data_IF_973306403946
#
_entry.id   IF_973306403946
#
_cell.length_a   1.000
_cell.length_b   1.000
_cell.length_c   1.000
_cell.angle_alpha   90.00
_cell.angle_beta   90.00
_cell.angle_gamma   90.00
#
_symmetry.space_group_name_H-M   'P 1'
#
loop_
_entity.id
_entity.type
_entity.pdbx_description
1 polymer ?
#
# COMPACT_ATOMS: atom_id res chain seq x y z
N UNK A 1 -52.33 -21.95 -34.70
CA UNK A 1 -52.06 -21.38 -33.97
C UNK A 1 -50.52 -21.64 -33.60
N UNK A 2 -49.53 -20.31 -32.73
CA UNK A 2 -48.65 -20.32 -32.69
C UNK A 2 -48.23 -21.18 -31.72
N UNK A 3 -46.31 -21.04 -32.05
CA UNK A 3 -45.42 -21.68 -31.36
C UNK A 3 -45.29 -20.63 -29.66
N UNK A 4 -44.42 -21.27 -28.76
CA UNK A 4 -44.03 -20.84 -27.75
C UNK A 4 -43.49 -22.08 -27.06
N UNK A 5 -42.04 -22.81 -26.77
CA UNK A 5 -40.76 -22.23 -27.32
C UNK A 5 -40.95 -21.61 -25.27
N UNK A 6 -40.30 -23.19 -24.47
CA UNK A 6 -39.83 -23.11 -23.46
C UNK A 6 -38.46 -22.38 -23.19
N UNK A 7 -37.90 -21.29 -22.98
CA UNK A 7 -36.14 -21.44 -22.98
C UNK A 7 -35.60 -22.14 -21.64
N UNK A 8 -34.38 -23.06 -21.46
CA UNK A 8 -33.84 -23.31 -21.08
C UNK A 8 -32.57 -22.14 -20.45
N UNK A 9 -33.14 -22.11 -19.64
CA UNK A 9 -31.88 -20.91 -19.15
C UNK A 9 -31.84 -21.74 -17.51
N UNK A 10 -31.20 -22.69 -17.51
CA UNK A 10 -29.91 -22.89 -16.34
C UNK A 10 -29.58 -21.72 -15.37
N UNK A 11 -30.34 -20.57 -15.16
CA UNK A 11 -29.28 -19.49 -13.79
C UNK A 11 -28.83 -20.59 -12.94
N UNK A 12 -27.98 -21.42 -12.99
CA UNK A 12 -27.43 -21.58 -11.38
C UNK A 12 -26.56 -20.59 -10.31
N UNK A 13 -27.59 -19.53 -9.99
CA UNK A 13 -26.94 -18.72 -9.52
C UNK A 13 -26.23 -19.01 -8.39
N UNK A 14 -24.60 -18.35 -8.00
CA UNK A 14 -23.08 -18.71 -7.63
C UNK A 14 -23.33 -18.28 -5.78
N UNK A 15 -24.04 -18.60 -5.53
CA UNK A 15 -24.72 -18.46 -4.00
C UNK A 15 -24.54 -19.53 -2.98
N UNK A 16 -24.67 -20.74 -3.28
CA UNK A 16 -24.23 -21.77 -2.37
C UNK A 16 -22.96 -22.87 -2.16
N UNK A 17 -21.52 -21.58 -2.83
CA UNK A 17 -20.27 -22.11 -2.42
C UNK A 17 -19.65 -21.34 -1.14
N UNK A 18 -20.18 -20.33 -0.94
CA UNK A 18 -19.77 -19.76 0.39
C UNK A 18 -20.11 -20.17 1.49
N UNK A 19 -21.33 -20.52 1.66
CA UNK A 19 -22.23 -21.21 2.90
C UNK A 19 -21.10 -22.59 3.42
N UNK A 20 -20.78 -23.01 2.81
CA UNK A 20 -20.31 -24.50 2.82
C UNK A 20 -18.89 -24.56 3.85
N UNK A 21 -18.01 -23.13 3.67
CA UNK A 21 -16.95 -23.03 4.38
C UNK A 21 -17.07 -22.82 5.69
N UNK A 22 -18.05 -22.02 5.99
CA UNK A 22 -18.49 -21.70 7.40
C UNK A 22 -18.99 -22.63 8.43
N UNK A 23 -19.69 -23.37 7.96
CA UNK A 23 -20.16 -24.32 8.57
C UNK A 23 -19.59 -25.94 9.16
N UNK A 24 -18.20 -26.03 8.40
CA UNK A 24 -17.19 -26.74 8.69
C UNK A 24 -16.21 -26.61 9.87
N UNK A 25 -16.19 -25.18 9.73
CA UNK A 25 -15.03 -24.44 10.88
C UNK A 25 -16.09 -24.24 12.30
N UNK A 26 -17.30 -24.23 12.20
CA UNK A 26 -18.03 -24.13 13.41
C UNK A 26 -18.18 -25.19 14.30
N UNK A 27 -18.25 -26.63 13.75
CA UNK A 27 -18.16 -27.90 14.12
C UNK A 27 -17.37 -28.08 14.82
N UNK A 28 -16.04 -27.82 14.87
CA UNK A 28 -14.67 -28.28 14.50
C UNK A 28 -14.25 -27.32 16.56
N UNK A 29 -15.10 -26.05 16.31
CA UNK A 29 -14.11 -24.86 17.39
C UNK A 29 -14.57 -25.60 18.47
N UNK A 30 -15.81 -26.38 19.15
CA UNK A 30 -16.45 -27.02 20.81
C UNK A 30 -15.25 -27.85 20.80
N UNK A 31 -14.99 -28.66 19.86
CA UNK A 31 -13.73 -29.41 20.62
C UNK A 31 -12.43 -29.18 21.20
N UNK A 32 -11.87 -27.65 20.99
CA UNK A 32 -10.66 -27.39 21.47
C UNK A 32 -10.33 -26.10 22.30
N UNK A 33 -11.82 -26.27 23.58
CA UNK A 33 -11.84 -25.22 24.44
C UNK A 33 -11.71 -26.18 25.72
N UNK A 34 -10.25 -27.22 25.33
CA UNK A 34 -9.76 -27.91 26.47
C UNK A 34 -8.32 -27.92 26.22
N UNK A 35 -7.51 -26.86 26.35
CA UNK A 35 -6.21 -27.47 26.67
C UNK A 35 -5.60 -25.71 27.29
N UNK A 36 -5.21 -25.84 28.76
CA UNK A 36 -4.37 -24.87 29.40
C UNK A 36 -2.83 -25.10 28.68
N UNK A 37 -2.59 -23.95 28.22
CA UNK A 37 -0.93 -24.27 27.54
C UNK A 37 -0.55 -22.73 27.89
N UNK A 38 0.09 -22.11 28.88
CA UNK A 38 0.71 -21.20 29.47
C UNK A 38 2.13 -21.72 28.67
N UNK A 39 2.35 -20.03 27.48
CA UNK A 39 3.66 -19.61 27.21
C UNK A 39 4.36 -18.61 28.02
N UNK A 40 5.15 -18.27 28.55
CA UNK A 40 6.23 -16.81 28.95
C UNK A 40 7.05 -16.78 27.79
N UNK A 41 7.12 -15.75 27.35
CA UNK A 41 8.45 -15.07 26.19
C UNK A 41 8.48 -14.03 27.19
N UNK A 42 9.70 -13.91 27.79
CA UNK A 42 10.06 -12.67 28.40
C UNK A 42 10.74 -11.42 26.93
N UNK A 43 10.01 -10.68 26.83
CA UNK A 43 10.11 -9.05 26.21
C UNK A 43 11.80 -8.74 26.58
N UNK A 44 12.74 -8.59 25.48
CA UNK A 44 13.50 -7.73 25.75
C UNK A 44 13.07 -5.98 24.85
N UNK A 45 12.45 -5.24 25.64
CA UNK A 45 12.17 -4.08 24.70
C UNK A 45 13.64 -3.36 23.82
N UNK A 46 13.41 -3.03 22.77
CA UNK A 46 14.05 -2.17 22.10
C UNK A 46 13.31 -0.67 22.96
N UNK A 47 14.69 0.35 22.46
CA UNK A 47 14.47 1.84 23.07
C UNK A 47 13.60 2.22 21.52
N UNK A 48 12.63 2.85 22.08
CA UNK A 48 12.06 3.73 21.15
C UNK A 48 11.86 4.78 21.38
N UNK A 49 12.30 6.14 20.93
CA UNK A 49 12.28 7.72 21.68
C UNK A 49 10.62 7.96 21.04
N UNK A 50 9.93 7.94 22.21
CA UNK A 50 8.85 9.03 21.95
C UNK A 50 8.51 10.16 23.18
N UNK A 51 8.11 11.24 22.75
CA UNK A 51 7.75 12.83 23.21
C UNK A 51 8.83 12.95 24.19
N UNK A 52 9.87 13.91 23.88
CA UNK A 52 10.32 14.55 24.74
C UNK A 52 9.78 16.13 24.79
N UNK A 53 9.26 16.65 26.32
CA UNK A 53 8.45 18.08 26.01
C UNK A 53 9.21 18.74 26.90
N UNK A 54 10.17 19.43 26.47
CA UNK A 54 11.24 20.67 27.27
C UNK A 54 10.14 21.92 27.10
N UNK A 55 10.20 22.26 28.73
CA UNK A 55 10.13 23.33 28.84
C UNK A 55 11.03 23.73 29.44
N UNK A 56 11.79 25.24 29.23
CA UNK A 56 12.09 26.46 30.32
C UNK A 56 13.87 26.68 29.77
N UNK A 57 13.95 27.92 29.63
CA UNK A 57 15.15 28.97 29.98
C UNK A 57 16.54 28.88 29.24
N UNK A 58 16.82 30.60 28.60
CA UNK A 58 17.93 31.37 28.58
C UNK A 58 17.35 31.97 27.50
N UNK A 59 17.43 33.68 27.89
CA UNK A 59 17.85 34.85 28.21
C UNK A 59 19.05 34.71 27.36
N UNK A 60 18.94 36.36 27.07
CA UNK A 60 19.81 37.53 26.21
C UNK A 60 19.99 36.85 24.81
N UNK A 61 20.58 37.81 24.20
CA UNK A 61 20.78 39.60 23.94
C UNK A 61 19.85 39.80 23.34
N UNK A 62 19.30 41.45 23.67
CA UNK A 62 19.72 42.63 23.88
C UNK A 62 20.22 43.18 22.45
N UNK A 63 19.55 44.48 21.52
CA UNK A 63 19.39 45.46 21.17
C UNK A 63 20.24 45.60 19.54
N UNK A 64 19.62 46.06 18.82
CA UNK A 64 19.64 47.55 18.42
C UNK A 64 18.28 47.54 17.82
N UNK A 65 17.57 49.30 17.32
CA UNK A 65 17.59 50.61 18.03
C UNK A 65 16.43 50.87 16.77
N UNK A 66 16.00 52.01 17.22
CA UNK A 66 15.85 52.87 17.04
C UNK A 66 15.03 53.61 15.28
N UNK A 67 13.10 53.58 15.42
CA UNK A 67 12.40 54.92 15.32
C UNK A 67 12.99 55.92 13.92
N UNK A 68 11.50 55.87 13.10
CA UNK A 68 10.49 57.31 12.62
C UNK A 68 9.77 56.49 11.55
N UNK A 69 8.40 57.04 11.05
CA UNK A 69 7.92 58.14 11.70
C UNK A 69 6.93 58.74 10.64
N UNK A 70 5.44 58.65 10.38
CA UNK A 70 5.26 59.40 9.48
C UNK A 70 4.96 59.22 8.34
N UNK A 71 4.13 59.60 7.63
CA UNK A 71 2.98 59.99 7.44
C UNK A 71 2.11 60.36 5.76
N UNK A 72 0.68 60.24 5.97
CA UNK A 72 -0.43 59.98 5.57
C UNK A 72 -0.06 60.70 4.55
N UNK A 73 -0.99 61.01 3.02
CA UNK A 73 -1.45 61.67 2.13
C UNK A 73 -2.32 61.24 1.07
N UNK A 74 -3.45 61.39 1.07
CA UNK A 74 -4.50 61.22 0.01
C UNK A 74 -5.15 62.80 -0.74
N UNK A 75 -5.81 63.33 -1.58
CA UNK A 75 -6.98 63.99 -1.65
C UNK A 75 -7.05 63.77 -3.77
N UNK A 76 -8.16 63.12 -3.76
CA UNK A 76 -9.25 63.87 -4.03
C UNK A 76 -9.30 64.61 -6.00
N UNK A 77 -10.00 64.25 -6.69
CA UNK A 77 -11.57 64.56 -7.01
C UNK A 77 -12.18 64.28 -8.45
N UNK A 78 -13.33 64.18 -8.83
CA UNK A 78 -13.84 64.15 -9.98
C UNK A 78 -13.73 65.75 -10.79
N UNK A 79 -14.60 66.03 -11.92
CA UNK A 79 -15.88 65.52 -12.70
C UNK A 79 -16.18 65.13 -14.19
N UNK A 80 -17.70 64.72 -14.14
CA UNK A 80 -18.45 64.94 -15.63
C UNK A 80 -18.52 65.04 -16.38
N UNK A 81 -19.26 64.40 -17.65
CA UNK A 81 -20.69 64.99 -18.21
C UNK A 81 -21.71 64.19 -18.80
N UNK A 82 -22.63 64.63 -18.48
CA UNK A 82 -23.72 64.05 -18.93
C UNK A 82 -24.03 64.09 -20.74
N UNK A 83 -25.18 62.80 -21.35
CA UNK A 83 -26.19 63.30 -21.96
C UNK A 83 -26.60 61.83 -22.55
N UNK A 84 -27.96 61.85 -22.89
CA UNK A 84 -29.12 60.86 -23.05
C UNK A 84 -29.44 60.92 -24.68
N UNK A 85 -30.22 59.77 -25.05
CA UNK A 85 -30.86 59.82 -26.05
C UNK A 85 -31.76 58.53 -26.20
N UNK A 86 -32.93 58.22 -26.24
CA UNK A 86 -33.58 56.90 -26.37
C UNK A 86 -33.63 57.26 -28.15
N UNK A 87 -33.70 55.65 -28.96
CA UNK A 87 -34.55 55.18 -29.89
C UNK A 87 -33.88 53.96 -30.41
N UNK A 88 -35.19 52.99 -30.65
CA UNK A 88 -35.20 51.99 -31.75
C UNK A 88 -34.56 50.27 -30.90
N UNK A 89 -35.51 49.80 -31.32
CA UNK A 89 -35.55 47.84 -31.03
C UNK A 89 -34.27 47.40 -31.86
N UNK A 90 -33.65 46.42 -32.04
CA UNK A 90 -33.65 45.34 -32.93
C UNK A 90 -33.77 44.16 -31.60
N UNK A 91 -34.07 43.15 -32.24
CA UNK A 91 -34.33 41.62 -31.61
C UNK A 91 -32.66 41.39 -32.05
N UNK A 92 -31.45 40.82 -31.28
CA UNK A 92 -30.65 39.87 -31.19
C UNK A 92 -30.23 39.16 -30.64
N UNK A 93 -29.99 38.13 -30.81
CA UNK A 93 -29.98 36.72 -30.27
C UNK A 93 -28.84 36.94 -29.37
N UNK A 94 -29.26 37.09 -27.78
CA UNK A 94 -28.33 36.78 -26.35
C UNK A 94 -28.27 35.15 -26.67
N UNK A 95 -26.36 35.16 -26.75
CA UNK A 95 -25.79 33.84 -26.10
C UNK A 95 -26.55 33.48 -24.94
N UNK A 96 -26.58 32.14 -24.65
CA UNK A 96 -26.83 32.22 -23.19
C UNK A 96 -25.62 32.37 -22.17
N UNK A 97 -26.29 33.31 -21.05
CA UNK A 97 -25.54 33.61 -19.70
C UNK A 97 -24.76 33.21 -19.20
N UNK A 98 -23.14 33.20 -18.82
CA UNK A 98 -22.79 31.64 -18.24
C UNK A 98 -23.74 30.97 -16.93
N UNK A 99 -23.97 30.07 -17.44
CA UNK A 99 -24.46 29.39 -15.67
C UNK A 99 -24.27 29.57 -14.22
N UNK A 100 -24.93 30.46 -13.73
CA UNK A 100 -24.79 30.37 -12.45
C UNK A 100 -23.31 29.28 -12.04
N UNK A 101 -22.65 29.38 -11.78
CA UNK A 101 -21.18 28.27 -11.17
C UNK A 101 -21.81 27.87 -9.93
N UNK A 102 -22.06 26.35 -10.41
CA UNK A 102 -22.52 25.29 -8.79
C UNK A 102 -21.59 25.83 -7.81
N UNK A 103 -21.79 26.07 -6.79
CA UNK A 103 -20.86 26.14 -5.60
C UNK A 103 -20.79 25.03 -5.62
N UNK A 104 -19.82 24.53 -5.76
CA UNK A 104 -19.49 22.61 -4.94
C UNK A 104 -19.35 22.93 -3.40
N UNK A 105 -20.10 22.24 -2.93
CA UNK A 105 -19.53 22.14 -1.66
C UNK A 105 -17.91 21.72 -1.58
N UNK A 106 -17.61 22.16 -0.45
CA UNK A 106 -15.86 21.52 -0.54
C UNK A 106 -15.91 19.99 0.05
N UNK A 107 -16.65 20.16 1.11
CA UNK A 107 -16.95 19.08 1.78
C UNK A 107 -18.30 18.27 1.32
N UNK A 108 -17.75 17.14 1.16
CA UNK A 108 -19.46 16.11 0.09
C UNK A 108 -19.19 14.96 1.34
N UNK A 109 -19.83 14.49 1.24
CA UNK A 109 -20.69 12.41 1.80
C UNK A 109 -21.04 11.82 0.45
N UNK A 110 -20.80 11.05 -0.04
CA UNK A 110 -21.60 10.11 -0.78
C UNK A 110 -21.99 9.44 0.17
N UNK A 111 -23.26 9.38 0.74
CA UNK A 111 -23.56 8.10 2.13
C UNK A 111 -25.02 7.82 1.77
N UNK A 112 -24.98 7.54 0.25
CA UNK A 112 -26.10 6.59 -0.19
C UNK A 112 -26.43 5.15 0.12
N UNK A 113 -25.16 4.35 0.10
CA UNK A 113 -24.50 3.11 0.55
C UNK A 113 -25.14 2.90 1.87
N UNK A 114 -25.85 1.29 2.33
CA UNK A 114 -26.67 1.13 3.51
C UNK A 114 -25.13 0.90 4.36
N UNK A 115 -23.97 0.28 3.85
CA UNK A 115 -22.90 0.18 4.38
C UNK A 115 -22.32 0.96 5.15
N UNK A 116 -21.52 2.23 4.35
CA UNK A 116 -20.25 2.84 3.95
C UNK A 116 -20.80 4.41 4.52
N UNK A 117 -19.75 4.89 4.68
CA UNK A 117 -20.30 6.74 4.35
C UNK A 117 -18.86 7.02 3.25
N UNK A 118 -18.47 7.41 2.17
CA UNK A 118 -17.44 8.25 2.03
C UNK A 118 -17.36 9.74 1.53
N UNK A 119 -16.85 10.25 2.61
CA UNK A 119 -16.40 11.53 3.12
C UNK A 119 -15.27 12.28 1.95
N UNK A 120 -15.42 13.60 1.63
CA UNK A 120 -14.44 13.90 0.58
C UNK A 120 -14.41 15.29 0.92
N UNK A 121 -12.96 15.85 0.92
CA UNK A 121 -12.57 17.21 0.80
C UNK A 121 -12.47 17.33 -0.36
N UNK A 122 -12.55 18.31 -1.42
CA UNK A 122 -12.37 18.52 -2.59
C UNK A 122 -11.61 20.29 -3.14
N UNK A 123 -10.35 19.90 -2.45
CA UNK A 123 -9.44 21.28 -2.16
C UNK A 123 -8.19 20.91 -1.09
N UNK A 124 -7.24 22.35 -0.68
CA UNK A 124 -6.20 22.27 -0.14
C UNK A 124 -6.92 21.74 1.31
N UNK A 125 -6.52 20.63 1.98
CA UNK A 125 -7.04 20.57 3.47
C UNK A 125 -5.81 20.26 4.42
N UNK A 126 -6.10 20.89 5.61
CA UNK A 126 -4.80 20.84 6.99
C UNK A 126 -5.92 19.78 7.74
N UNK A 127 -4.79 18.70 8.44
CA UNK A 127 -4.66 17.85 9.55
C UNK A 127 -4.08 18.65 10.72
N UNK A 128 -5.29 18.74 11.57
CA UNK A 128 -4.55 18.76 13.20
C UNK A 128 -4.61 17.67 13.35
N UNK A 129 -3.56 16.69 13.92
CA UNK A 129 -3.39 15.39 14.04
C UNK A 129 -3.94 15.39 15.83
N UNK A 130 -3.48 16.52 16.70
CA UNK A 130 -3.44 16.65 18.08
C UNK A 130 -5.51 16.84 18.47
N UNK A 131 -6.17 16.78 17.24
CA UNK A 131 -7.53 17.21 17.74
C UNK A 131 -7.78 16.74 16.70
N UNK A 132 -7.49 15.29 16.24
CA UNK A 132 -8.03 14.57 14.64
C UNK A 132 -9.24 15.60 14.13
N UNK A 133 -8.60 17.00 13.67
CA UNK A 133 -9.76 17.62 12.58
C UNK A 133 -9.05 18.17 11.50
N UNK A 134 -9.74 17.52 10.32
CA UNK A 134 -9.25 18.32 9.17
C UNK A 134 -10.27 19.62 8.75
N UNK A 135 -9.40 20.34 8.13
CA UNK A 135 -10.09 21.62 7.48
C UNK A 135 -9.94 21.86 5.96
N UNK A 136 -10.98 22.31 5.72
CA UNK A 136 -10.92 22.47 4.41
C UNK A 136 -10.78 23.89 4.36
N UNK A 137 -9.15 24.37 3.88
CA UNK A 137 -8.84 25.57 3.14
C UNK A 137 -9.18 25.84 2.08
N UNK A 138 -9.59 27.28 1.68
CA UNK A 138 -9.74 28.26 0.98
C UNK A 138 -11.10 28.30 0.26
N UNK A 139 -12.24 27.93 0.88
CA UNK A 139 -13.75 28.34 0.33
C UNK A 139 -14.06 29.98 0.64
N UNK A 140 -13.36 30.54 0.15
CA UNK A 140 -13.66 32.34 -0.47
C UNK A 140 -15.37 32.57 -0.92
N UNK A 141 -15.38 33.65 0.27
CA UNK A 141 -16.55 34.49 0.12
C UNK A 141 -18.19 33.72 0.09
N UNK A 142 -18.32 32.57 -0.32
CA UNK A 142 -19.77 32.44 -0.31
C UNK A 142 -20.21 31.38 0.04
N UNK A 143 -19.65 30.07 0.93
CA UNK A 143 -19.99 29.36 1.87
C UNK A 143 -21.09 29.62 3.61
N UNK A 144 -22.04 28.35 3.50
CA UNK A 144 -22.77 28.56 4.83
C UNK A 144 -22.06 28.48 6.33
N UNK A 145 -23.05 28.45 7.14
CA UNK A 145 -22.21 28.77 8.66
C UNK A 145 -21.45 27.38 8.32
N UNK A 146 -20.55 27.79 9.23
CA UNK A 146 -19.72 26.45 9.84
C UNK A 146 -19.40 25.12 9.77
N UNK A 147 -19.34 24.43 8.38
CA UNK A 147 -20.18 23.10 8.80
C UNK A 147 -19.37 22.35 9.35
N UNK A 148 -19.65 21.61 10.54
CA UNK A 148 -18.38 20.63 11.10
C UNK A 148 -19.47 19.06 10.97
N UNK A 149 -18.85 18.40 11.00
CA UNK A 149 -18.99 16.93 10.94
C UNK A 149 -18.18 15.75 11.99
N UNK A 150 -18.63 15.21 12.06
CA UNK A 150 -18.21 13.91 13.18
C UNK A 150 -18.16 12.73 12.19
N UNK A 151 -17.14 11.47 12.07
CA UNK A 151 -17.33 10.74 11.50
C UNK A 151 -16.57 9.39 12.19
N UNK A 152 -16.38 8.39 12.06
CA UNK A 152 -15.18 7.27 12.00
C UNK A 152 -15.05 6.58 10.45
N UNK A 153 -13.96 6.58 10.56
CA UNK A 153 -13.13 6.18 9.34
C UNK A 153 -13.28 4.60 8.95
N UNK A 154 -14.35 4.03 9.17
CA UNK A 154 -14.36 2.58 9.10
C UNK A 154 -15.65 1.76 8.65
N UNK A 155 -15.85 1.40 7.33
CA UNK A 155 -17.08 0.38 6.95
C UNK A 155 -17.38 -0.34 7.38
N UNK A 156 -18.47 0.07 8.37
CA UNK A 156 -19.84 -0.19 8.96
C UNK A 156 -20.66 0.37 9.67
N UNK A 157 -21.21 1.52 8.58
CA UNK A 157 -21.70 2.66 8.89
C UNK A 157 -22.57 2.39 10.11
N UNK A 158 -23.82 1.65 10.67
CA UNK A 158 -24.18 1.48 11.29
C UNK A 158 -24.26 0.56 12.41
N UNK A 159 -22.90 0.03 12.34
CA UNK A 159 -22.56 -0.98 13.78
C UNK A 159 -22.02 -0.69 14.65
N UNK A 160 -22.64 -0.35 15.90
CA UNK A 160 -22.25 0.65 16.76
C UNK A 160 -21.28 0.05 17.91
N UNK A 161 -20.98 -0.82 17.73
CA UNK A 161 -20.02 -1.78 18.72
C UNK A 161 -18.78 -1.69 18.04
N UNK A 162 -18.32 -1.96 16.25
CA UNK A 162 -17.64 -1.34 15.87
C UNK A 162 -16.72 -0.26 16.00
N UNK A 163 -18.54 0.89 15.53
CA UNK A 163 -17.96 2.39 15.78
C UNK A 163 -17.12 3.05 17.54
N UNK A 164 -17.80 2.05 18.15
CA UNK A 164 -17.16 2.43 19.77
C UNK A 164 -15.35 2.53 19.99
N UNK A 165 -14.96 1.44 18.97
CA UNK A 165 -13.68 0.95 18.48
C UNK A 165 -12.75 1.92 17.82
N UNK A 166 -13.04 2.67 17.11
CA UNK A 166 -12.76 2.56 16.13
C UNK A 166 -13.00 5.16 16.33
N UNK A 167 -11.91 5.69 16.42
CA UNK A 167 -11.50 7.20 16.75
C UNK A 167 -12.54 7.78 15.78
N UNK A 168 -13.20 8.83 16.34
CA UNK A 168 -14.23 9.52 15.84
C UNK A 168 -13.34 10.71 15.10
N UNK A 169 -13.49 11.15 14.01
CA UNK A 169 -12.54 12.20 13.55
C UNK A 169 -13.32 13.47 12.95
N UNK A 170 -12.74 14.75 13.13
CA UNK A 170 -13.89 15.98 12.65
C UNK A 170 -13.19 16.46 11.09
N UNK A 171 -14.48 16.57 10.29
CA UNK A 171 -14.54 17.29 9.34
C UNK A 171 -14.85 18.58 9.29
N UNK A 172 -14.31 20.02 9.12
CA UNK A 172 -14.64 20.94 9.10
C UNK A 172 -14.21 22.19 8.09
N UNK A 173 -15.27 23.15 7.63
CA UNK A 173 -14.82 23.90 6.92
C UNK A 173 -14.81 25.56 7.57
N UNK A 174 -14.61 25.68 9.20
CA UNK A 174 -13.95 26.19 10.17
C UNK A 174 -12.39 26.93 9.95
N UNK A 175 -12.11 28.21 9.77
CA UNK A 175 -10.59 28.53 9.99
C UNK A 175 -9.74 27.69 10.63
N UNK A 176 -8.59 26.72 10.22
CA UNK A 176 -7.83 26.09 10.89
C UNK A 176 -7.38 27.52 12.16
N UNK A 177 -6.74 26.97 13.45
CA UNK A 177 -6.01 27.72 14.55
C UNK A 177 -4.33 27.15 14.16
N UNK A 178 -3.95 26.90 13.77
CA UNK A 178 -2.17 26.54 13.39
C UNK A 178 -2.06 26.55 11.88
N UNK A 179 -0.98 26.48 11.89
CA UNK A 179 -0.14 26.99 10.84
C UNK A 179 0.62 25.54 10.44
N UNK A 180 0.37 25.00 9.05
CA UNK A 180 0.93 23.82 8.65
C UNK A 180 2.32 23.46 8.83
N UNK A 181 2.96 22.66 9.51
CA UNK A 181 4.03 22.27 9.70
C UNK A 181 4.81 21.17 8.76
N UNK A 182 4.13 20.69 7.59
CA UNK A 182 4.14 19.40 6.93
C UNK A 182 3.53 19.49 5.76
N UNK A 183 3.78 19.48 4.66
CA UNK A 183 3.04 20.06 3.91
C UNK A 183 3.12 18.71 2.71
N UNK A 184 2.13 18.46 1.55
CA UNK A 184 2.21 17.35 1.30
C UNK A 184 1.55 17.73 -0.48
N UNK A 185 1.84 17.38 -1.30
CA UNK A 185 1.18 17.77 -2.79
C UNK A 185 0.40 16.76 -2.99
N UNK A 186 -0.02 15.19 -2.48
CA UNK A 186 -0.77 13.66 -2.86
C UNK A 186 -1.71 13.96 -1.98
N UNK A 187 -2.96 13.85 -2.44
CA UNK A 187 -4.16 13.62 -2.05
C UNK A 187 -4.40 12.41 -0.68
N UNK A 188 -5.15 12.72 0.68
CA UNK A 188 -4.74 11.10 1.19
C UNK A 188 -6.18 10.31 1.40
N UNK A 189 -5.96 9.45 1.70
CA UNK A 189 -7.13 8.47 2.07
C UNK A 189 -7.16 8.10 3.57
N UNK A 190 -8.41 8.61 4.37
CA UNK A 190 -8.22 8.35 5.86
C UNK A 190 -9.17 7.10 6.51
N UNK A 191 -8.45 6.11 6.70
CA UNK A 191 -8.91 5.12 7.71
C UNK A 191 -8.80 4.34 8.86
N UNK A 192 -9.35 3.55 9.64
CA UNK A 192 -9.28 3.36 10.74
C UNK A 192 -9.04 1.43 11.19
N UNK A 193 -7.81 1.54 11.68
CA UNK A 193 -7.41 0.02 11.50
C UNK A 193 -7.92 -0.62 13.47
N UNK A 194 -9.10 0.56 13.37
CA UNK A 194 -9.90 -0.14 14.40
C UNK A 194 -11.25 -0.81 14.38
N UNK A 195 -12.04 -0.56 14.73
CA UNK A 195 -13.59 -1.82 15.24
C UNK A 195 -13.04 -3.13 15.40
N UNK A 196 -13.26 -4.12 14.51
CA UNK A 196 -13.18 -5.23 14.70
C UNK A 196 -12.00 -6.26 14.37
N UNK A 197 -11.34 -5.21 13.60
CA UNK A 197 -9.88 -5.70 13.05
C UNK A 197 -9.39 -5.92 14.56
N UNK A 198 -7.89 -7.03 14.64
CA UNK A 198 -7.35 -7.82 15.78
C UNK A 198 -8.40 -9.86 15.36
N UNK A 199 -9.52 -9.34 14.25
CA UNK A 199 -10.14 -10.32 13.82
C UNK A 199 -9.87 -10.54 12.43
N UNK A 200 -9.10 -11.76 11.89
CA UNK A 200 -8.81 -11.85 10.17
C UNK A 200 -9.59 -11.36 9.02
N UNK A 201 -10.63 -11.76 9.59
CA UNK A 201 -11.80 -11.82 8.52
C UNK A 201 -12.47 -10.47 8.40
N UNK A 202 -12.39 -9.46 9.21
CA UNK A 202 -12.19 -8.13 9.22
C UNK A 202 -11.45 -7.08 9.14
N UNK A 203 -10.14 -7.86 9.04
CA UNK A 203 -9.17 -7.04 8.64
C UNK A 203 -8.94 -7.09 6.94
N UNK A 204 -8.78 -8.23 6.45
CA UNK A 204 -9.22 -8.31 5.10
C UNK A 204 -10.10 -7.87 4.66
N UNK A 205 -11.45 -8.30 5.24
CA UNK A 205 -12.88 -7.59 4.65
C UNK A 205 -13.06 -6.05 5.09
N UNK A 206 -12.77 -5.67 5.74
CA UNK A 206 -13.05 -3.97 6.35
C UNK A 206 -12.01 -3.09 6.37
N UNK A 207 -10.48 -3.41 6.10
CA UNK A 207 -9.98 -2.88 5.62
C UNK A 207 -8.83 -2.87 4.29
N UNK A 208 -8.64 -4.05 4.57
CA UNK A 208 -7.11 -4.05 2.83
C UNK A 208 -8.40 -4.05 1.67
N UNK A 209 -9.46 -5.19 1.69
CA UNK A 209 -10.45 -5.07 1.03
C UNK A 209 -10.79 -3.73 0.19
N UNK A 210 -11.55 -3.23 0.97
CA UNK A 210 -12.05 -1.30 0.97
C UNK A 210 -11.37 -0.60 0.53
N UNK A 211 -9.79 -0.78 1.38
CA UNK A 211 -8.79 0.55 1.04
C UNK A 211 -8.72 0.04 -0.45
N UNK A 212 -8.14 -1.53 -1.12
CA UNK A 212 -7.64 -1.69 -2.71
C UNK A 212 -8.90 -1.08 -3.47
N UNK A 213 -10.36 -1.27 -2.99
CA UNK A 213 -11.17 -0.98 -3.72
C UNK A 213 -11.30 0.68 -4.42
N UNK A 214 -11.52 1.54 -2.94
CA UNK A 214 -11.52 2.86 -3.14
C UNK A 214 -9.91 3.48 -3.55
N UNK A 215 -9.03 2.82 -3.60
CA UNK A 215 -7.81 3.38 -4.17
C UNK A 215 -7.81 3.41 -5.53
N UNK A 216 -8.87 2.00 -5.85
CA UNK A 216 -8.95 1.84 -7.80
C UNK A 216 -9.89 2.80 -8.36
N UNK A 217 -11.17 2.67 -7.13
CA UNK A 217 -12.20 3.63 -8.03
C UNK A 217 -12.14 4.97 -8.18
N UNK A 218 -11.07 5.43 -6.83
CA UNK A 218 -11.04 7.08 -7.23
C UNK A 218 -10.08 7.43 -8.33
N UNK A 219 -9.62 6.44 -9.48
CA UNK A 219 -8.76 6.78 -10.43
C UNK A 219 -7.51 7.49 -10.22
N UNK A 220 -6.93 7.59 -9.24
CA UNK A 220 -6.16 8.55 -8.43
C UNK A 220 -4.82 7.83 -9.08
N UNK A 221 -4.49 8.22 -10.59
CA UNK A 221 -3.73 7.98 -11.35
C UNK A 221 -1.86 8.59 -10.91
N UNK A 222 -1.82 8.92 -9.17
CA UNK A 222 -0.87 9.59 -8.43
C UNK A 222 -0.49 8.84 -7.17
N UNK A 223 0.54 9.04 -6.96
CA UNK A 223 0.56 8.32 -5.25
C UNK A 223 -0.32 8.83 -3.95
N UNK A 224 -0.92 8.45 -3.08
CA UNK A 224 -1.77 8.77 -2.01
C UNK A 224 -1.04 8.44 -0.91
N UNK A 225 -1.41 9.61 0.24
CA UNK A 225 -0.84 9.49 1.30
C UNK A 225 -2.06 8.15 2.29
N UNK A 226 -1.73 7.65 3.10
CA UNK A 226 -2.46 6.79 3.91
C UNK A 226 -2.59 7.54 5.11
N UNK A 227 -3.94 8.33 6.10
CA UNK A 227 -4.02 8.71 7.06
C UNK A 227 -4.55 7.68 8.09
N UNK A 228 -3.71 6.91 8.82
CA UNK A 228 -4.25 5.79 9.38
C UNK A 228 -4.32 5.84 10.88
N UNK A 229 -5.85 5.80 11.46
CA UNK A 229 -5.79 5.97 12.53
C UNK A 229 -5.92 4.36 13.15
N UNK A 230 -6.15 4.47 14.99
CA UNK A 230 -6.35 3.70 15.64
C UNK A 230 -5.09 2.72 15.42
N UNK A 231 -4.00 2.88 14.92
CA UNK A 231 -2.82 2.43 14.66
C UNK A 231 -2.55 1.64 16.10
N UNK A 232 -2.30 0.23 15.79
CA UNK A 232 -1.52 -1.16 17.10
C UNK A 232 -0.24 -1.92 16.30
N UNK A 233 0.42 -2.40 17.59
CA UNK A 233 1.53 -2.88 17.16
C UNK A 233 1.19 -4.39 16.57
N UNK A 234 0.05 -5.01 17.29
CA UNK A 234 -0.33 -6.41 16.49
C UNK A 234 -0.86 -6.32 15.15
N UNK A 235 -0.99 -5.12 14.74
CA UNK A 235 -0.87 -5.34 12.97
C UNK A 235 0.13 -5.94 12.30
N UNK A 236 1.60 -6.04 12.84
CA UNK A 236 2.39 -7.03 12.71
C UNK A 236 2.32 -8.54 12.88
N UNK A 237 1.49 -8.72 14.47
CA UNK A 237 1.10 -10.27 14.95
C UNK A 237 0.19 -10.77 13.53
N UNK A 238 -0.85 -9.94 13.25
CA UNK A 238 -1.58 -10.21 11.30
C UNK A 238 -0.31 -11.18 10.33
N UNK A 239 0.32 -10.93 9.88
CA UNK A 239 1.24 -11.28 9.16
C UNK A 239 2.22 -12.63 9.85
N UNK A 240 2.39 -12.64 11.36
CA UNK A 240 3.01 -14.09 12.02
C UNK A 240 1.49 -15.01 12.08
N UNK A 241 0.68 -14.36 12.35
CA UNK A 241 -0.73 -15.11 12.94
C UNK A 241 -1.34 -16.07 11.04
N UNK A 242 -1.41 -15.24 10.46
CA UNK A 242 -1.06 -15.57 8.72
C UNK A 242 -0.19 -16.52 8.77
N UNK A 243 0.91 -16.66 9.14
CA UNK A 243 2.40 -17.48 8.46
C UNK A 243 1.79 -18.67 9.74
N UNK A 244 1.31 -18.53 10.98
CA UNK A 244 1.15 -19.85 11.71
C UNK A 244 -0.45 -20.56 11.25
N UNK A 245 -1.08 -20.06 10.74
CA UNK A 245 -2.30 -20.41 9.88
C UNK A 245 -1.84 -21.51 9.25
N UNK A 246 -1.05 -21.14 7.99
CA UNK A 246 -0.47 -21.69 6.95
C UNK A 246 0.18 -22.87 7.53
N UNK A 247 1.28 -22.79 8.36
CA UNK A 247 2.09 -23.62 8.76
C UNK A 247 0.91 -24.94 9.80
N UNK A 248 0.06 -24.66 10.28
CA UNK A 248 -0.93 -25.59 11.34
C UNK A 248 -1.61 -26.29 9.65
N UNK A 249 -1.61 -25.66 8.71
CA UNK A 249 -2.61 -25.99 7.57
C UNK A 249 -2.12 -26.85 6.57
N UNK A 250 -0.81 -26.35 6.29
CA UNK A 250 -0.14 -27.25 5.35
C UNK A 250 1.32 -27.40 6.05
N UNK A 251 1.67 -27.40 7.17
CA UNK A 251 3.01 -27.71 7.24
C UNK A 251 2.90 -29.47 7.46
N UNK A 252 4.08 -29.96 7.53
CA UNK A 252 4.03 -31.57 7.64
C UNK A 252 3.90 -31.87 9.44
N UNK A 253 2.74 -32.88 9.47
CA UNK A 253 2.42 -33.45 11.03
C UNK A 253 3.47 -34.08 11.67
N UNK A 254 4.89 -34.30 11.31
CA UNK A 254 6.31 -34.77 11.34
C UNK A 254 7.43 -34.32 11.37
N UNK A 255 7.41 -33.24 11.14
CA UNK A 255 8.85 -32.22 10.85
C UNK A 255 9.07 -32.54 9.70
N UNK A 256 9.79 -31.85 8.89
CA UNK A 256 11.10 -31.20 8.04
C UNK A 256 12.26 -32.50 7.90
N UNK A 257 12.05 -33.47 7.77
CA UNK A 257 13.76 -34.38 7.37
C UNK A 257 14.30 -33.67 6.03
N UNK A 258 15.54 -32.99 6.22
CA UNK A 258 16.33 -32.48 5.37
C UNK A 258 16.34 -33.55 4.27
N UNK A 259 15.85 -33.12 2.95
CA UNK A 259 15.75 -33.87 2.04
C UNK A 259 17.32 -34.29 1.39
N UNK A 260 18.23 -33.48 1.82
CA UNK A 260 19.41 -33.28 0.47
C UNK A 260 20.62 -33.29 1.70
N UNK A 261 21.52 -33.54 1.36
CA UNK A 261 23.21 -33.12 1.51
C UNK A 261 23.82 -31.30 2.05
N UNK A 262 22.41 -30.76 0.68
CA UNK A 262 23.10 -29.51 -0.17
C UNK A 262 22.19 -28.67 0.32
N UNK A 263 22.27 -27.52 0.31
CA UNK A 263 21.04 -26.22 0.97
C UNK A 263 20.45 -26.31 -0.51
N UNK A 264 18.84 -25.92 -0.31
CA UNK A 264 18.03 -26.03 -1.84
C UNK A 264 17.47 -25.22 -1.61
N UNK A 265 17.80 -24.15 -3.09
CA UNK A 265 17.26 -22.57 -3.30
C UNK A 265 16.39 -22.91 -4.69
N UNK A 266 15.15 -22.08 -4.15
CA UNK A 266 14.28 -22.43 -5.20
C UNK A 266 14.45 -20.64 -5.51
N UNK A 267 14.64 -20.72 -7.59
CA UNK A 267 14.48 -19.84 -8.00
C UNK A 267 12.86 -19.54 -8.77
N UNK A 268 12.44 -18.28 -8.57
CA UNK A 268 11.28 -18.01 -8.99
C UNK A 268 11.35 -17.16 -10.44
N UNK A 269 11.06 -18.37 -11.45
CA UNK A 269 10.94 -17.66 -12.79
C UNK A 269 9.60 -17.87 -12.73
N UNK A 270 9.74 -16.92 -14.56
CA UNK A 270 7.77 -16.89 -15.21
C UNK A 270 8.47 -16.38 -16.13
N UNK A 271 8.03 -17.73 -16.90
CA UNK A 271 8.30 -17.92 -18.73
C UNK A 271 7.08 -17.73 -19.34
N UNK A 272 7.23 -17.00 -20.62
CA UNK A 272 6.03 -16.48 -21.09
C UNK A 272 5.08 -14.98 -20.28
N UNK A 273 5.86 -14.52 -19.94
CA UNK A 273 4.78 -13.18 -18.30
C UNK A 273 5.10 -11.84 -19.25
N UNK A 274 4.23 -11.18 -18.74
CA UNK A 274 4.20 -9.33 -18.89
C UNK A 274 5.50 -9.35 -18.29
N UNK A 275 6.74 -9.04 -18.57
CA UNK A 275 7.90 -9.03 -18.05
C UNK A 275 8.34 -9.82 -16.78
N UNK A 276 9.36 -9.73 -16.08
CA UNK A 276 10.01 -10.39 -15.24
C UNK A 276 10.92 -11.50 -14.92
N UNK A 277 10.59 -11.95 -16.33
CA UNK A 277 11.77 -13.07 -16.61
C UNK A 277 13.28 -12.80 -16.78
N UNK A 278 13.67 -13.46 -15.96
CA UNK A 278 15.39 -14.26 -16.50
C UNK A 278 15.58 -14.87 -17.57
N UNK A 279 15.84 -14.24 -18.59
CA UNK A 279 16.47 -13.77 -20.04
C UNK A 279 18.08 -15.06 -19.79
N UNK A 280 18.43 -15.28 -18.99
CA UNK A 280 19.96 -16.10 -18.87
C UNK A 280 19.77 -17.14 -17.92
N UNK A 281 18.47 -17.73 -17.78
CA UNK A 281 17.95 -18.72 -16.62
C UNK A 281 19.03 -19.94 -16.57
N UNK A 282 19.73 -20.75 -17.60
CA UNK A 282 20.63 -21.62 -17.88
C UNK A 282 21.60 -21.18 -17.37
N UNK A 283 22.41 -20.22 -17.92
CA UNK A 283 23.50 -19.90 -16.92
C UNK A 283 23.60 -19.18 -15.47
N UNK A 284 22.17 -18.94 -14.88
CA UNK A 284 21.88 -18.86 -13.78
C UNK A 284 21.83 -19.88 -12.93
N UNK A 285 20.99 -21.05 -13.16
CA UNK A 285 21.31 -22.28 -12.93
C UNK A 285 22.30 -22.78 -12.88
N UNK A 286 22.69 -23.13 -14.12
CA UNK A 286 24.84 -23.65 -13.60
C UNK A 286 25.78 -22.68 -12.31
N UNK A 287 25.57 -21.38 -12.58
CA UNK A 287 26.18 -20.74 -11.24
C UNK A 287 25.62 -21.10 -9.80
N UNK A 288 24.57 -21.16 -9.76
CA UNK A 288 23.59 -21.55 -8.50
C UNK A 288 24.11 -23.30 -8.15
N UNK A 289 24.34 -23.89 -8.85
CA UNK A 289 24.96 -25.57 -8.97
C UNK A 289 26.28 -25.17 -8.71
N UNK A 290 26.75 -24.74 -9.18
CA UNK A 290 28.41 -24.56 -9.35
C UNK A 290 28.73 -24.09 -7.85
N UNK A 291 27.87 -23.02 -7.22
CA UNK A 291 28.01 -22.49 -5.80
C UNK A 291 27.82 -23.96 -4.52
N UNK A 292 26.93 -25.10 -4.90
CA UNK A 292 26.83 -25.95 -4.41
C UNK A 292 25.74 -25.77 -4.18
N UNK A 293 24.56 -25.33 -4.75
CA UNK A 293 22.98 -25.36 -4.13
C UNK A 293 22.63 -26.35 -5.04
N UNK A 294 21.28 -27.23 -4.28
CA UNK A 294 20.13 -27.76 -5.24
C UNK A 294 19.36 -26.67 -5.53
N UNK A 295 19.67 -26.73 -7.02
CA UNK A 295 18.45 -25.26 -7.49
C UNK A 295 17.46 -26.32 -8.17
N UNK A 296 16.31 -25.50 -7.75
CA UNK A 296 14.67 -25.99 -8.45
C UNK A 296 14.02 -24.37 -8.81
N UNK A 297 13.72 -25.13 -10.04
CA UNK A 297 12.82 -23.49 -10.84
C UNK A 297 11.70 -23.63 -10.10
N UNK A 298 10.91 -22.70 -9.47
CA UNK A 298 9.47 -22.59 -9.24
C UNK A 298 8.82 -21.55 -10.33
N UNK A 299 7.82 -21.95 -10.85
CA UNK A 299 7.10 -21.22 -11.48
C UNK A 299 5.87 -21.18 -11.21
N UNK A 300 4.82 -19.83 -10.86
CA UNK A 300 4.07 -19.41 -10.22
C UNK A 300 2.87 -19.95 -11.03
N UNK A 301 1.87 -21.01 -11.17
CA UNK A 301 0.74 -21.30 -11.91
C UNK A 301 -0.66 -20.90 -10.85
N UNK A 302 -1.53 -20.20 -11.60
CA UNK A 302 -3.10 -20.43 -11.46
C UNK A 302 -3.83 -20.71 -10.74
N UNK A 303 -3.37 -22.01 -11.16
CA UNK A 303 -4.13 -23.44 -10.62
C UNK A 303 -3.52 -24.48 -9.63
N UNK A 304 -2.29 -23.71 -9.54
CA UNK A 304 -1.31 -24.17 -8.57
C UNK A 304 -1.94 -25.25 -7.35
N UNK A 305 -1.93 -26.13 -7.04
CA UNK A 305 -2.34 -26.77 -5.37
C UNK A 305 -1.46 -25.92 -4.52
N UNK A 306 -2.28 -24.84 -3.25
CA UNK A 306 -1.57 -24.10 -2.45
C UNK A 306 -0.89 -25.25 -1.64
N UNK A 307 -0.97 -26.45 -1.36
CA UNK A 307 -0.54 -27.30 -0.18
C UNK A 307 1.33 -27.57 -0.96
N UNK A 308 0.83 -28.48 -2.52
CA UNK A 308 2.41 -28.53 -2.61
C UNK A 308 3.17 -27.73 -2.87
N UNK A 309 2.84 -25.90 -3.45
CA UNK A 309 3.77 -24.72 -3.78
C UNK A 309 3.85 -25.10 -1.93
N UNK A 310 3.53 -24.55 -0.86
CA UNK A 310 3.56 -24.67 0.64
C UNK A 310 4.96 -25.66 0.83
N UNK A 311 4.76 -26.72 0.66
CA UNK A 311 5.42 -28.11 0.92
C UNK A 311 6.76 -27.62 0.20
N UNK A 312 7.14 -27.20 -1.13
CA UNK A 312 7.92 -26.73 -1.71
C UNK A 312 8.99 -25.89 -0.94
N UNK A 313 8.38 -24.80 -1.13
CA UNK A 313 8.95 -23.21 -0.42
C UNK A 313 8.92 -23.40 1.10
N UNK A 314 8.40 -24.42 1.57
CA UNK A 314 8.94 -24.87 2.91
C UNK A 314 9.82 -25.30 3.25
N UNK A 315 9.97 -26.65 2.87
CA UNK A 315 11.11 -27.28 2.70
C UNK A 315 12.55 -26.64 1.84
N UNK A 316 12.40 -25.41 1.42
CA UNK A 316 13.62 -24.85 0.92
C UNK A 316 14.75 -23.76 1.90
N UNK A 317 15.88 -23.50 2.01
CA UNK A 317 16.74 -22.68 2.48
C UNK A 317 16.79 -21.41 2.12
N UNK A 318 16.54 -21.25 1.07
CA UNK A 318 16.46 -19.54 -0.18
C UNK A 318 16.00 -19.86 -1.19
N UNK A 319 14.84 -18.85 -1.11
CA UNK A 319 14.08 -18.33 -2.23
C UNK A 319 14.91 -17.27 -3.29
N UNK A 320 15.02 -17.03 -4.56
CA UNK A 320 15.39 -16.14 -4.91
C UNK A 320 14.72 -15.84 -6.03
N UNK A 321 13.85 -14.90 -6.59
CA UNK A 321 13.15 -14.47 -7.33
C UNK A 321 13.36 -12.71 -7.52
N UNK A 322 12.88 -12.64 -9.36
CA UNK A 322 12.62 -10.83 -9.56
C UNK A 322 11.63 -10.28 -8.65
N UNK A 323 11.40 -9.00 -8.53
CA UNK A 323 11.08 -8.48 -7.95
C UNK A 323 9.16 -8.32 -8.43
N UNK A 324 8.17 -8.59 -7.73
CA UNK A 324 6.76 -8.77 -7.95
C UNK A 324 6.04 -9.93 -7.09
N UNK A 325 4.55 -9.78 -7.43
CA UNK A 325 3.68 -10.70 -6.52
C UNK A 325 4.31 -12.34 -6.72
N UNK A 326 5.10 -12.76 -7.00
CA UNK A 326 5.78 -13.77 -7.00
C UNK A 326 6.43 -14.58 -5.62
N UNK A 327 6.92 -13.15 -5.36
CA UNK A 327 7.61 -13.32 -4.20
C UNK A 327 6.74 -13.03 -2.40
N UNK A 328 5.44 -12.46 -2.85
CA UNK A 328 4.86 -12.93 -1.79
C UNK A 328 4.60 -14.00 -1.07
N UNK A 329 5.32 -15.11 -1.80
CA UNK A 329 5.42 -16.70 -1.18
C UNK A 329 6.28 -16.51 -0.04
N UNK A 330 6.75 -15.74 -0.10
CA UNK A 330 7.88 -15.47 1.58
C UNK A 330 6.68 -15.62 2.67
N UNK A 331 5.72 -16.13 2.43
CA UNK A 331 4.72 -16.07 3.63
C UNK A 331 4.85 -17.71 4.01
N UNK A 332 5.20 -18.53 2.87
CA UNK A 332 5.24 -20.43 2.82
C UNK A 332 6.88 -20.28 3.26
N UNK A 333 7.47 -19.39 3.96
CA UNK A 333 9.15 -19.81 4.17
C UNK A 333 8.89 -20.11 5.67
N UNK A 334 10.38 -20.95 5.97
CA UNK A 334 10.56 -20.97 7.44
C UNK A 334 11.41 -19.77 7.88
N UNK A 335 10.83 -19.25 9.17
CA UNK A 335 12.51 -18.14 10.01
C UNK A 335 13.95 -19.24 9.71
N UNK A 336 14.38 -18.03 9.39
CA UNK A 336 16.10 -18.56 8.72
C UNK A 336 16.20 -18.56 7.51
N UNK A 337 15.21 -18.95 6.56
CA UNK A 337 15.34 -19.21 5.37
C UNK A 337 16.26 -17.75 4.98
N UNK A 338 16.51 -17.97 3.43
CA UNK A 338 17.13 -16.56 3.16
C UNK A 338 16.48 -16.48 2.11
N UNK A 339 15.51 -15.00 1.84
CA UNK A 339 14.90 -14.08 0.83
C UNK A 339 15.91 -13.49 -0.15
N UNK A 340 15.91 -13.75 -1.51
CA UNK A 340 17.01 -12.89 -2.30
C UNK A 340 16.11 -12.70 -3.09
N UNK A 341 16.07 -11.08 -3.08
CA UNK A 341 15.52 -10.11 -4.35
C UNK A 341 16.13 -9.47 -5.25
N UNK A 342 15.72 -10.05 -6.46
CA UNK A 342 16.42 -9.67 -8.04
C UNK A 342 15.64 -8.26 -7.75
N UNK A 343 15.93 -6.56 -7.77
CA UNK A 343 15.31 -5.60 -7.77
C UNK A 343 15.75 -4.68 -9.43
N UNK A 344 14.62 -4.83 -10.39
CA UNK A 344 14.65 -4.23 -11.36
C UNK A 344 15.10 -2.70 -11.28
N UNK A 345 15.48 -2.28 -12.31
CA UNK A 345 15.38 -0.59 -12.70
C UNK A 345 13.84 -0.10 -12.18
N UNK A 346 13.96 1.28 -11.01
CA UNK A 346 12.89 1.70 -11.07
C UNK A 346 12.08 1.39 -10.04
N UNK A 347 12.16 -0.11 -9.44
CA UNK A 347 11.69 -0.98 -7.86
C UNK A 347 12.76 -0.85 -6.97
N UNK A 348 13.65 -0.05 -6.74
CA UNK A 348 14.05 0.25 -5.20
C UNK A 348 13.23 0.51 -4.54
N UNK A 349 12.74 1.61 -4.45
CA UNK A 349 11.95 2.40 -3.39
C UNK A 349 10.36 1.75 -3.25
N UNK A 350 9.96 0.45 -3.92
CA UNK A 350 9.14 -0.90 -3.69
C UNK A 350 10.11 -1.88 -2.72
N UNK A 351 11.36 -2.70 -2.52
CA UNK A 351 11.86 -3.72 -2.34
C UNK A 351 11.88 -3.20 -0.82
N UNK A 352 11.71 -2.55 -0.16
CA UNK A 352 12.05 -2.34 0.96
C UNK A 352 10.87 -2.46 1.85
N UNK A 353 9.91 -1.98 1.16
CA UNK A 353 8.09 -2.09 2.08
C UNK A 353 7.67 -3.37 1.77
N UNK A 354 7.59 -4.13 0.42
CA UNK A 354 7.33 -5.21 0.05
C UNK A 354 7.63 -6.27 0.80
N UNK A 355 8.87 -6.41 0.95
CA UNK A 355 10.13 -7.40 0.87
C UNK A 355 10.70 -7.23 2.24
N UNK A 356 11.78 -6.71 2.32
CA UNK A 356 12.32 -6.31 3.54
C UNK A 356 11.52 -6.25 4.61
N UNK A 357 11.06 -5.55 5.11
CA UNK A 357 10.42 -5.30 6.22
C UNK A 357 9.39 -7.04 6.43
N UNK A 358 8.66 -7.26 5.64
CA UNK A 358 7.74 -8.60 6.14
C UNK A 358 8.83 -9.60 6.17
N UNK A 359 10.05 -9.54 5.39
CA UNK A 359 11.18 -10.85 5.80
C UNK A 359 11.71 -10.16 7.15
N UNK A 360 11.76 -9.34 8.05
CA UNK A 360 12.63 -9.10 8.93
C UNK A 360 11.51 -9.40 10.35
N UNK A 361 10.15 -9.12 9.93
CA UNK A 361 9.06 -9.46 10.72
C UNK A 361 9.06 -11.23 10.80
N UNK A 362 9.25 -11.81 9.63
CA UNK A 362 9.13 -12.94 9.23
C UNK A 362 9.99 -13.98 9.69
N UNK A 363 11.22 -13.15 10.18
CA UNK A 363 12.32 -13.88 11.05
C UNK A 363 13.44 -14.28 9.68
N UNK A 364 13.10 -14.15 8.33
CA UNK A 364 13.59 -14.22 7.45
C UNK A 364 14.99 -13.75 7.22
N UNK A 365 15.73 -13.96 6.34
CA UNK A 365 17.01 -13.35 5.67
C UNK A 365 16.79 -12.61 4.09
N UNK A 366 16.42 -11.43 4.52
CA UNK A 366 16.45 -10.71 3.02
C UNK A 366 17.93 -10.28 2.45
N UNK A 367 18.14 -10.48 1.30
CA UNK A 367 19.01 -9.87 0.26
C UNK A 367 18.63 -9.36 -0.45
N UNK A 368 19.58 -8.39 -0.97
CA UNK A 368 19.42 -7.49 -2.53
C UNK A 368 20.17 -7.95 -3.49
N UNK A 369 19.88 -8.32 -4.56
CA UNK A 369 20.40 -7.56 -6.30
C UNK A 369 19.39 -6.87 -6.60
N UNK A 370 20.51 -5.66 -6.34
CA UNK A 370 20.17 -4.32 -7.66
C UNK A 370 21.03 -5.09 -8.77
N UNK A 371 20.03 -4.85 -10.14
CA UNK A 371 20.32 -4.88 -11.42
C UNK A 371 20.88 -3.72 -11.82
N UNK A 372 21.85 -3.90 -12.62
CA UNK A 372 22.18 -2.73 -13.35
C UNK A 372 22.04 -2.03 -14.59
N UNK A 373 22.00 -1.36 -15.68
CA UNK A 373 21.28 -1.23 -16.57
C UNK A 373 21.51 -1.82 -17.62
N UNK A 374 22.48 -2.19 -18.17
CA UNK A 374 23.34 -3.46 -18.97
C UNK A 374 22.71 -5.09 -18.33
N UNK A 375 22.04 -4.99 -17.79
CA UNK A 375 21.42 -6.36 -17.10
C UNK A 375 19.64 -6.26 -17.15
N UNK A 376 19.35 -5.46 -17.76
CA UNK A 376 17.67 -4.41 -17.58
C UNK A 376 17.31 -4.68 -19.52
N UNK A 377 16.06 -5.64 -20.01
CA UNK A 377 16.10 -5.28 -21.32
C UNK A 377 15.88 -4.13 -22.18
N UNK A 378 15.22 -3.16 -20.90
CA UNK A 378 14.83 -1.55 -21.42
C UNK A 378 16.19 -1.41 -22.12
N UNK A 379 17.43 -1.46 -21.64
CA UNK A 379 18.96 -0.78 -22.15
C UNK A 379 18.90 -1.00 -23.95
N UNK A 380 18.40 -2.38 -24.37
CA UNK A 380 18.56 -2.43 -25.62
C UNK A 380 17.17 -1.89 -26.21
N UNK A 381 16.13 -1.58 -25.89
CA UNK A 381 14.71 -0.79 -26.14
C UNK A 381 15.12 0.46 -25.92
N UNK A 382 15.53 1.05 -25.44
CA UNK A 382 15.80 2.43 -25.18
C UNK A 382 16.88 3.20 -25.06
N UNK A 383 17.63 2.39 -24.86
CA UNK A 383 19.39 2.77 -25.13
C UNK A 383 20.04 3.53 -23.46
N UNK A 384 20.62 2.84 -23.08
CA UNK A 384 21.39 2.85 -22.12
C UNK A 384 21.46 4.26 -21.30
N UNK A 385 21.66 5.37 -22.05
CA UNK A 385 21.54 6.92 -21.72
C UNK A 385 20.59 7.32 -21.87
N UNK A 386 19.13 6.94 -21.57
CA UNK A 386 18.02 7.24 -21.77
C UNK A 386 17.28 7.67 -20.48
N UNK A 387 16.80 8.70 -20.40
CA UNK A 387 16.20 9.17 -18.82
C UNK A 387 15.46 8.08 -18.50
N UNK A 388 14.45 6.94 -19.52
CA UNK A 388 13.70 5.84 -18.93
C UNK A 388 14.83 5.24 -17.70
N UNK A 389 16.61 5.28 -17.86
CA UNK A 389 17.50 3.80 -17.06
C UNK A 389 17.92 5.36 -16.23
N UNK A 390 18.38 6.85 -16.61
CA UNK A 390 19.08 6.70 -16.09
C UNK A 390 18.60 7.74 -14.40
N UNK A 391 17.24 8.12 -14.87
CA UNK A 391 16.54 8.65 -14.02
C UNK A 391 14.76 8.30 -14.08
N UNK A 392 14.50 6.43 -13.02
CA UNK A 392 13.37 6.14 -13.50
C UNK A 392 12.53 7.21 -12.43
N UNK A 393 12.69 7.46 -11.60
CA UNK A 393 11.69 8.66 -10.53
C UNK A 393 11.53 9.72 -11.65
N UNK A 394 12.48 10.21 -12.40
CA UNK A 394 12.07 11.76 -12.98
C UNK A 394 11.27 10.79 -14.41
N UNK A 395 11.46 10.08 -15.18
CA UNK A 395 10.86 9.65 -16.14
C UNK A 395 9.46 9.20 -15.76
N UNK A 396 8.80 8.66 -14.38
CA UNK A 396 7.79 8.31 -13.93
C UNK A 396 7.24 9.74 -13.47
N UNK A 397 7.86 10.74 -12.97
CA UNK A 397 7.30 11.42 -12.26
C UNK A 397 5.92 11.85 -12.34
N UNK A 398 5.47 11.02 -11.34
CA UNK A 398 3.75 10.98 -10.75
C UNK A 398 3.31 9.93 -11.69
N UNK A 399 3.50 9.68 -13.22
CA UNK A 399 2.45 8.74 -14.00
C UNK A 399 2.85 7.76 -13.78
N UNK A 400 1.33 6.97 -13.20
CA UNK A 400 1.41 5.69 -13.17
C UNK A 400 1.69 4.75 -14.85
N UNK A 401 0.68 5.42 -15.86
CA UNK A 401 0.95 4.35 -16.72
C UNK A 401 2.69 4.45 -16.81
N UNK A 402 3.60 5.96 -17.07
CA UNK A 402 5.24 5.32 -17.16
C UNK A 402 5.48 4.57 -16.32
N UNK A 403 4.95 4.42 -15.02
CA UNK A 403 5.74 3.22 -14.25
C UNK A 403 5.28 1.65 -14.52
N UNK A 404 4.76 2.02 -15.33
CA UNK A 404 4.46 0.58 -16.09
C UNK A 404 5.26 -0.06 -17.12
N UNK A 405 6.26 0.89 -17.41
CA UNK A 405 7.55 0.47 -18.38
C UNK A 405 8.24 -0.45 -17.21
N UNK A 406 8.52 -0.38 -16.36
CA UNK A 406 9.55 -1.00 -15.28
C UNK A 406 8.85 -2.41 -14.48
N UNK A 407 7.35 -2.46 -14.16
CA UNK A 407 6.47 -3.56 -13.98
C UNK A 407 6.73 -4.18 -14.63
N UNK A 408 6.39 -3.97 -15.94
CA UNK A 408 5.44 -5.07 -17.40
C UNK A 408 6.44 -5.14 -18.72
N UNK A 409 7.41 -4.50 -18.43
CA UNK A 409 8.31 -4.72 -19.77
C UNK A 409 9.73 -4.62 -20.23
N UNK A 410 10.15 -5.02 -18.84
CA UNK A 410 11.39 -5.02 -18.13
C UNK A 410 11.44 -6.34 -17.89
N UNK A 411 12.71 -7.32 -18.58
CA UNK A 411 13.30 -8.49 -18.25
C UNK A 411 14.80 -8.09 -17.52
N UNK A 412 15.17 -9.65 -17.19
CA UNK A 412 16.50 -9.22 -16.45
C UNK A 412 17.29 -9.95 -17.08
N UNK A 413 18.44 -10.01 -17.67
CA UNK A 413 19.47 -10.82 -18.03
C UNK A 413 20.87 -10.29 -17.38
N UNK A 414 20.68 -11.36 -16.15
CA UNK A 414 22.05 -11.33 -14.63
C UNK A 414 23.32 -11.47 -15.40
N UNK A 415 23.76 -10.34 -15.20
CA UNK A 415 25.72 -10.26 -15.08
C UNK A 415 26.18 -11.44 -14.13
N UNK A 416 26.21 -12.77 -15.04
CA UNK A 416 26.64 -13.99 -13.95
C UNK A 416 27.89 -13.92 -12.91
N UNK A 417 29.17 -13.03 -13.20
CA UNK A 417 30.60 -12.26 -12.24
C UNK A 417 29.40 -12.19 -11.58
N UNK A 418 28.71 -10.93 -11.24
CA UNK A 418 28.65 -10.19 -10.44
C UNK A 418 27.25 -11.18 -9.64
N UNK A 419 26.26 -11.77 -10.23
CA UNK A 419 25.46 -12.85 -9.68
C UNK A 419 26.19 -14.00 -8.81
N UNK A 420 27.47 -14.47 -9.53
CA UNK A 420 28.15 -15.53 -8.47
C UNK A 420 28.76 -14.85 -7.03
N UNK A 421 28.75 -13.80 -7.40
CA UNK A 421 29.57 -12.98 -5.92
C UNK A 421 28.24 -12.87 -5.41
N UNK A 422 27.03 -12.78 -5.24
CA UNK A 422 25.58 -12.29 -4.63
C UNK A 422 25.29 -13.72 -4.13
N UNK A 423 25.38 -15.21 -5.16
CA UNK A 423 24.89 -16.13 -4.67
C UNK A 423 25.58 -16.70 -3.32
N UNK A 424 27.03 -16.73 -3.67
CA UNK A 424 27.85 -17.39 -2.67
C UNK A 424 27.62 -16.77 -1.28
N UNK A 425 27.03 -15.63 -0.95
CA UNK A 425 26.51 -14.77 0.31
C UNK A 425 25.02 -15.20 0.73
N UNK A 426 24.01 -15.56 -0.42
CA UNK A 426 23.23 -16.12 -0.29
C UNK A 426 23.68 -17.84 -0.01
N UNK A 427 24.21 -18.46 -0.14
CA UNK A 427 24.55 -19.91 -0.37
C UNK A 427 25.02 -20.08 1.43
N UNK A 428 25.95 -19.08 1.51
CA UNK A 428 26.78 -18.98 3.12
C UNK A 428 25.57 -18.78 4.20
N UNK A 429 24.71 -18.04 4.08
CA UNK A 429 23.44 -18.09 5.37
C UNK A 429 22.66 -18.98 4.62
N UNK A 430 22.11 -19.49 3.36
CA UNK A 430 21.70 -21.32 3.66
C UNK A 430 21.94 -22.25 4.20
N UNK A 431 23.70 -22.45 4.32
CA UNK A 431 24.20 -23.29 4.86
C UNK A 431 24.04 -23.27 5.77
N UNK A 432 24.55 -22.46 7.00
CA UNK A 432 23.95 -21.59 8.21
C UNK A 432 22.76 -22.05 8.87
N UNK A 433 21.73 -21.75 7.81
CA UNK A 433 20.15 -21.92 7.81
C UNK A 433 20.08 -23.67 8.45
N UNK A 434 20.32 -24.39 7.08
CA UNK A 434 20.49 -25.70 7.14
C UNK A 434 21.81 -26.11 8.80
N UNK A 435 22.38 -26.04 8.26
CA UNK A 435 23.51 -26.41 9.91
C UNK A 435 22.71 -26.42 11.15
N UNK A 436 22.25 -25.23 11.12
CA UNK A 436 21.10 -24.92 12.52
C UNK A 436 19.50 -25.89 12.60
N UNK A 437 19.19 -26.42 11.72
CA UNK A 437 18.43 -27.58 11.29
C UNK A 437 18.49 -28.90 11.86
N UNK A 438 19.57 -29.09 11.98
CA UNK A 438 20.20 -30.59 12.04
C UNK A 438 19.98 -30.53 13.92
#
# INVERSE_FOLDING_TARGET
MSKKGIPHTATVSFVFVFMMFLFSFQSNLSLLSRSNVTSSITKSKPVIVSEEREEQVARSSIQSGIVRGKREEKPELSPSHHSGAVTKAREDMRAPSPSRAEVRNVITCDCSHDYYDMWSINGPTLLDPITSTFFAIGATDSTPPDFTVKFHPYPRKTDENAKSKVNELTLTSAPPKSSCGVTHSSPAIVFSTGGYTGNFYHQFNDVLLALYITVNSLSLNQDVILVVTNWSEWWHETLLDFHALLENTYGPRGGYAPASDRPQIVLVNRRNGVGREILNLKEVLEEIEEVGFKAIVFEPKRDAPVRETYTLLHGCHAMVGVHGAALTHLLFLRAGTVLGEIVPIGADWLAKTYFERPAGVLGLEYMKYKIEINESSLAERYGADDLVLKNPSGFVNGNYSKAKVYMKTQNVKLDIVRFRVYIKEVFVKAQRFMDNEG
#
